data_IF_747902710900
#
_entry.id   IF_747902710900
#
_cell.length_a   1.000
_cell.length_b   1.000
_cell.length_c   1.000
_cell.angle_alpha   90.00
_cell.angle_beta   90.00
_cell.angle_gamma   90.00
#
_symmetry.space_group_name_H-M   'P 1'
#
loop_
_entity.id
_entity.type
_entity.pdbx_description
1 polymer ?
#
# COMPACT_ATOMS: atom_id res chain seq x y z
N UNK A 1 43.28 23.05 -64.24
CA UNK A 1 42.29 22.81 -64.58
C UNK A 1 42.18 21.46 -63.06
N UNK A 2 41.69 22.01 -61.61
CA UNK A 2 41.57 20.82 -60.91
C UNK A 2 40.20 20.38 -60.17
N UNK A 3 39.64 19.41 -60.73
CA UNK A 3 38.67 19.61 -60.19
C UNK A 3 38.12 18.58 -58.91
N UNK A 4 37.47 19.39 -57.87
CA UNK A 4 37.02 19.19 -56.71
C UNK A 4 35.72 18.31 -56.34
N UNK A 5 36.22 16.75 -55.50
CA UNK A 5 35.56 15.82 -55.40
C UNK A 5 34.93 16.23 -53.76
N UNK A 6 33.85 17.00 -54.13
CA UNK A 6 33.19 17.00 -53.23
C UNK A 6 32.47 15.25 -52.01
N UNK A 7 33.22 14.89 -51.22
CA UNK A 7 32.35 13.84 -50.57
C UNK A 7 31.19 14.06 -49.52
N UNK A 8 30.10 13.87 -49.79
CA UNK A 8 28.92 14.00 -48.64
C UNK A 8 29.24 12.74 -47.99
N UNK A 9 29.59 13.05 -46.48
CA UNK A 9 29.25 12.41 -45.76
C UNK A 9 28.03 12.19 -44.93
N UNK A 10 26.97 11.23 -44.75
CA UNK A 10 25.73 11.43 -44.56
C UNK A 10 25.87 10.64 -43.25
N UNK A 11 25.90 11.63 -42.25
CA UNK A 11 25.38 10.57 -40.69
C UNK A 11 24.29 9.83 -40.59
N UNK A 12 24.15 8.79 -40.58
CA UNK A 12 23.05 8.09 -40.36
C UNK A 12 23.20 8.27 -38.84
N UNK A 13 22.14 9.08 -37.56
CA UNK A 13 22.35 9.02 -36.66
C UNK A 13 20.81 7.86 -35.88
N UNK A 14 21.55 6.67 -35.93
CA UNK A 14 20.71 5.61 -35.33
C UNK A 14 20.04 5.91 -34.00
N UNK A 15 18.62 6.69 -33.83
CA UNK A 15 18.06 6.61 -32.95
C UNK A 15 16.97 5.56 -32.42
N UNK A 16 18.01 4.95 -31.69
CA UNK A 16 17.15 3.41 -31.28
C UNK A 16 17.23 3.53 -29.58
N UNK A 17 16.22 3.72 -28.82
CA UNK A 17 16.46 3.86 -27.54
C UNK A 17 15.22 4.62 -26.35
N UNK A 18 14.25 4.64 -27.04
CA UNK A 18 12.91 5.30 -26.53
C UNK A 18 11.51 4.49 -26.08
N UNK A 19 11.53 3.16 -26.41
CA UNK A 19 10.55 2.35 -26.48
C UNK A 19 10.46 1.74 -25.08
N UNK A 20 11.33 1.51 -23.91
CA UNK A 20 11.51 0.46 -22.88
C UNK A 20 10.95 1.21 -21.63
N UNK A 21 10.98 2.28 -21.52
CA UNK A 21 10.96 2.96 -20.08
C UNK A 21 9.59 3.13 -20.29
N UNK A 22 8.78 3.21 -20.74
CA UNK A 22 7.55 4.15 -20.99
C UNK A 22 6.22 2.77 -21.04
N UNK A 23 7.02 1.21 -21.62
CA UNK A 23 6.33 0.31 -21.29
C UNK A 23 6.28 -0.54 -19.58
N UNK A 24 7.73 -0.42 -18.91
CA UNK A 24 7.53 -1.16 -17.87
C UNK A 24 6.93 0.10 -16.37
N UNK A 25 6.49 1.53 -17.00
CA UNK A 25 6.39 2.29 -16.56
C UNK A 25 4.59 2.10 -15.79
N UNK A 26 3.70 1.70 -17.30
CA UNK A 26 2.68 1.49 -17.54
C UNK A 26 1.93 0.63 -16.92
N UNK A 27 2.88 -0.89 -16.58
CA UNK A 27 2.71 -1.90 -15.74
C UNK A 27 2.82 -2.24 -14.56
N UNK A 28 3.33 -0.60 -14.15
CA UNK A 28 3.69 -0.75 -12.73
C UNK A 28 2.30 0.01 -11.96
N UNK A 29 1.73 1.14 -13.00
CA UNK A 29 0.64 2.33 -13.08
C UNK A 29 -0.09 0.88 -12.81
N UNK A 30 -1.15 0.18 -14.11
CA UNK A 30 -1.59 -0.84 -14.23
C UNK A 30 -2.09 -2.05 -12.90
N UNK A 31 -0.65 -2.46 -12.37
CA UNK A 31 0.06 -3.21 -11.06
C UNK A 31 -0.97 -2.61 -9.88
N UNK A 32 -0.57 -1.44 -9.68
CA UNK A 32 -1.03 -0.65 -8.78
C UNK A 32 -2.43 -0.13 -8.71
N UNK A 33 -3.02 0.32 -9.38
CA UNK A 33 -4.47 1.18 -9.75
C UNK A 33 -5.76 -1.09 -9.45
N UNK A 34 -4.84 -1.79 -9.77
CA UNK A 34 -5.61 -2.95 -10.08
C UNK A 34 -5.38 -3.56 -8.45
N UNK A 35 -4.76 -3.39 -8.11
CA UNK A 35 -4.47 -3.90 -6.35
C UNK A 35 -4.98 -3.14 -5.16
N UNK A 36 -5.16 -1.27 -5.83
CA UNK A 36 -6.05 -0.63 -5.19
C UNK A 36 -7.11 -0.65 -5.40
N UNK A 37 -7.64 -1.08 -6.26
CA UNK A 37 -9.35 -1.93 -7.00
C UNK A 37 -9.72 -3.08 -6.01
N UNK A 38 -8.55 -4.07 -5.90
CA UNK A 38 -8.75 -5.31 -4.90
C UNK A 38 -8.81 -4.66 -3.57
N UNK A 39 -8.08 -3.55 -2.76
CA UNK A 39 -8.02 -3.11 -1.86
C UNK A 39 -10.09 -2.94 -1.03
N UNK A 40 -9.95 -1.49 -2.55
CA UNK A 40 -11.63 -0.98 -2.02
C UNK A 40 -12.32 -2.18 -1.60
N UNK A 41 -13.44 -1.16 -0.52
CA UNK A 41 -14.60 -2.39 0.32
C UNK A 41 -14.68 -1.98 1.72
N UNK A 42 -15.29 -2.62 2.23
CA UNK A 42 -15.83 -2.40 3.60
C UNK A 42 -15.04 -3.49 4.16
N UNK A 43 -13.84 -3.64 5.61
CA UNK A 43 -13.87 -4.82 5.87
C UNK A 43 -13.90 -4.65 7.39
N UNK A 44 -14.74 -5.80 7.65
CA UNK A 44 -14.59 -5.98 9.46
C UNK A 44 -13.92 -6.28 10.00
N UNK A 45 -12.87 -6.13 11.17
CA UNK A 45 -12.55 -6.51 11.86
C UNK A 45 -12.68 -7.56 12.63
N UNK A 46 -11.46 -8.46 12.29
CA UNK A 46 -11.71 -9.71 13.28
C UNK A 46 -10.57 -10.30 14.08
N UNK A 47 -9.03 -9.81 14.14
CA UNK A 47 -8.15 -9.82 14.80
C UNK A 47 -7.46 -8.34 14.86
N UNK A 48 -7.23 -8.08 16.12
CA UNK A 48 -6.28 -6.84 15.92
C UNK A 48 -5.31 -7.28 16.81
N UNK A 49 -4.37 -6.94 16.91
CA UNK A 49 -2.78 -7.37 18.34
C UNK A 49 -2.21 -5.98 18.21
N UNK A 50 -1.39 -5.83 19.40
CA UNK A 50 -0.61 -4.77 19.30
C UNK A 50 0.39 -4.87 20.57
N UNK A 51 2.08 -5.15 20.60
CA UNK A 51 3.09 -6.07 21.26
C UNK A 51 2.09 -7.19 21.85
N UNK A 52 1.56 -8.01 21.01
CA UNK A 52 1.16 -9.56 21.60
C UNK A 52 -0.19 -9.61 22.52
N UNK A 53 -0.68 -8.27 22.63
CA UNK A 53 -1.78 -8.15 23.08
C UNK A 53 -2.97 -7.95 22.17
N UNK A 54 -3.57 -8.98 22.19
CA UNK A 54 -5.08 -8.94 21.48
C UNK A 54 -6.22 -7.94 21.68
N UNK A 55 -6.74 -7.45 20.87
CA UNK A 55 -7.70 -6.63 21.50
C UNK A 55 -9.31 -7.17 21.80
N UNK A 56 -10.25 -6.37 22.28
CA UNK A 56 -11.47 -7.13 22.97
C UNK A 56 -12.18 -7.28 21.74
N UNK A 57 -12.86 -8.85 21.46
CA UNK A 57 -13.61 -9.36 20.66
C UNK A 57 -15.04 -8.06 20.15
N UNK A 58 -15.08 -7.77 21.53
CA UNK A 58 -16.26 -6.31 21.23
C UNK A 58 -16.26 -5.33 21.16
N UNK A 59 -14.52 -4.45 20.59
CA UNK A 59 -13.93 -3.11 19.88
C UNK A 59 -14.12 -4.42 18.75
N UNK A 60 -13.80 -5.63 18.28
CA UNK A 60 -13.34 -5.85 16.83
C UNK A 60 -14.65 -5.96 16.16
N UNK A 61 -15.75 -6.43 16.68
CA UNK A 61 -16.91 -6.14 15.96
C UNK A 61 -18.19 -4.86 15.73
N UNK A 62 -16.94 -4.40 16.43
CA UNK A 62 -17.92 -2.42 16.26
C UNK A 62 -16.84 -1.77 15.43
N UNK A 63 -15.50 -2.78 14.92
CA UNK A 63 -14.61 -1.74 14.10
C UNK A 63 -14.52 -1.97 12.58
N UNK A 64 -14.45 -1.25 11.61
CA UNK A 64 -14.90 -1.23 10.28
C UNK A 64 -13.62 -0.48 9.62
N UNK A 65 -12.95 -0.60 8.84
CA UNK A 65 -11.69 -0.04 7.80
C UNK A 65 -12.84 0.04 6.57
N UNK A 66 -13.04 1.09 5.75
CA UNK A 66 -13.67 1.77 4.53
C UNK A 66 -12.51 2.02 3.63
N UNK A 67 -12.20 1.11 2.49
CA UNK A 67 -11.08 1.47 1.99
C UNK A 67 -11.90 1.89 0.19
N UNK A 68 -11.86 3.03 -0.20
CA UNK A 68 -12.10 3.72 -1.58
C UNK A 68 -11.08 4.51 -2.11
N UNK A 69 -10.39 3.77 -3.24
CA UNK A 69 -9.68 4.27 -4.09
C UNK A 69 -7.94 4.49 -3.05
N UNK A 70 -7.35 5.38 -3.14
CA UNK A 70 -6.05 5.44 -2.11
C UNK A 70 -6.50 6.33 -0.63
N UNK A 71 -8.01 6.47 -0.38
CA UNK A 71 -8.61 6.98 0.86
C UNK A 71 -9.13 5.60 1.70
N UNK A 72 -8.82 5.93 3.00
CA UNK A 72 -9.48 5.22 4.18
C UNK A 72 -9.90 5.64 5.50
N UNK A 73 -10.69 5.12 6.01
CA UNK A 73 -11.88 5.47 6.92
C UNK A 73 -11.76 4.22 7.74
N UNK A 74 -11.47 4.43 9.24
CA UNK A 74 -11.77 3.37 10.52
C UNK A 74 -13.07 3.97 10.85
N UNK A 75 -14.09 3.29 11.03
CA UNK A 75 -15.43 3.43 11.96
C UNK A 75 -15.36 2.48 13.33
N UNK A 76 -15.69 3.30 14.21
CA UNK A 76 -15.83 2.69 15.10
C UNK A 76 -17.00 2.75 15.89
N UNK A 77 -18.05 1.98 16.41
CA UNK A 77 -19.54 1.82 16.28
C UNK A 77 -20.48 2.93 15.96
N UNK A 78 -20.19 2.78 14.47
CA UNK A 78 -20.75 3.66 13.75
C UNK A 78 -20.17 5.08 13.44
N UNK A 79 -19.26 5.55 13.94
CA UNK A 79 -18.38 6.51 14.44
C UNK A 79 -16.96 6.65 13.62
N UNK A 80 -17.10 7.82 12.72
CA UNK A 80 -15.25 7.96 11.95
C UNK A 80 -14.80 8.14 13.52
N UNK A 81 -13.41 7.15 13.44
CA UNK A 81 -12.27 7.34 14.61
C UNK A 81 -10.85 7.85 14.06
N UNK A 82 -10.58 7.30 12.56
CA UNK A 82 -9.87 7.87 12.15
C UNK A 82 -9.73 8.09 10.29
N UNK A 83 -9.62 8.98 9.87
CA UNK A 83 -9.19 8.89 8.12
C UNK A 83 -7.93 9.07 7.96
N UNK A 84 -7.54 9.21 6.55
CA UNK A 84 -6.76 9.24 5.36
C UNK A 84 -6.68 8.74 4.17
N UNK A 85 -5.07 9.00 3.75
CA UNK A 85 -4.69 8.29 2.58
C UNK A 85 -3.73 7.21 2.41
N UNK A 86 -3.75 6.08 2.13
CA UNK A 86 -2.73 5.02 1.77
C UNK A 86 -2.04 5.08 0.43
N UNK A 87 -0.63 4.26 1.05
CA UNK A 87 0.08 4.37 -0.65
C UNK A 87 0.58 2.47 -0.25
N UNK A 88 0.50 2.10 -1.83
CA UNK A 88 0.81 0.99 -1.65
C UNK A 88 2.14 0.52 -2.50
N UNK A 89 2.91 -0.47 -2.10
CA UNK A 89 3.44 -1.28 -2.64
C UNK A 89 3.35 -3.01 -2.90
N UNK A 90 2.83 -3.12 -4.19
CA UNK A 90 2.00 -4.15 -4.50
C UNK A 90 3.63 -4.88 -5.26
N UNK A 91 4.73 -4.24 -5.56
CA UNK A 91 6.11 -5.31 -6.27
C UNK A 91 6.56 -5.92 -5.21
N UNK A 92 6.46 -5.02 -3.88
CA UNK A 92 7.36 -5.44 -3.17
C UNK A 92 7.57 -6.73 -2.04
N UNK A 93 8.11 -7.03 -1.52
CA UNK A 93 7.63 -8.62 -0.62
C UNK A 93 8.08 -8.96 0.62
N UNK A 94 7.31 -8.55 1.67
CA UNK A 94 6.45 -8.99 1.80
C UNK A 94 5.73 -7.43 1.00
N UNK A 95 4.18 -7.36 0.53
CA UNK A 95 3.63 -6.05 -0.22
C UNK A 95 3.73 -5.08 0.72
N UNK A 96 4.07 -3.12 0.11
CA UNK A 96 4.41 -2.57 1.31
C UNK A 96 3.07 -1.91 1.42
N UNK A 97 2.45 -0.98 2.74
CA UNK A 97 1.32 -0.51 2.71
C UNK A 97 1.68 0.89 3.73
N UNK A 98 1.80 1.78 3.17
CA UNK A 98 1.92 3.16 4.07
C UNK A 98 0.86 3.89 4.45
N UNK A 99 0.27 4.39 5.66
CA UNK A 99 -1.04 4.90 5.83
C UNK A 99 -0.44 6.59 6.51
N UNK A 100 -1.29 7.53 5.80
CA UNK A 100 -1.36 8.58 6.10
C UNK A 100 -2.31 9.40 6.90
N UNK A 101 -2.60 9.17 8.23
CA UNK A 101 -4.05 9.89 8.99
C UNK A 101 -3.99 11.42 8.93
N UNK A 102 -5.46 11.48 8.60
CA UNK A 102 -5.28 12.97 8.84
C UNK A 102 -4.77 13.83 9.93
N UNK A 103 -5.08 12.74 11.35
CA UNK A 103 -4.71 13.06 12.57
C UNK A 103 -4.15 11.89 13.11
N UNK A 104 -3.11 11.98 14.36
CA UNK A 104 -1.95 13.41 13.98
C UNK A 104 -1.42 13.58 12.83
N UNK A 105 -1.32 15.06 12.40
CA UNK A 105 -0.72 15.30 10.65
C UNK A 105 0.52 15.31 11.69
N UNK A 106 1.37 14.73 9.71
CA UNK A 106 2.94 14.27 9.83
C UNK A 106 2.99 12.87 10.39
N UNK A 107 1.85 12.32 10.77
CA UNK A 107 2.72 10.63 11.18
C UNK A 107 2.39 9.73 10.08
N UNK A 108 3.07 8.84 9.50
CA UNK A 108 2.95 8.04 8.69
C UNK A 108 3.34 6.49 9.73
N UNK A 109 2.32 5.51 9.36
CA UNK A 109 2.53 4.37 9.72
C UNK A 109 3.02 3.42 8.82
N UNK A 110 4.34 2.75 8.57
CA UNK A 110 4.87 2.34 7.63
C UNK A 110 4.52 0.36 7.67
N UNK A 111 4.05 -0.07 7.06
CA UNK A 111 3.51 -1.33 6.88
C UNK A 111 3.63 -2.38 5.77
N UNK A 112 3.20 -3.83 6.12
CA UNK A 112 3.01 -4.63 5.20
C UNK A 112 1.49 -5.14 5.13
N UNK A 113 1.05 -5.47 3.80
CA UNK A 113 0.00 -6.57 3.68
C UNK A 113 -0.34 -7.84 3.54
N UNK A 114 -0.87 -8.56 3.13
CA UNK A 114 -1.10 -9.86 2.78
C UNK A 114 -2.46 -10.13 2.53
N UNK A 115 -2.76 -10.83 1.28
CA UNK A 115 -4.47 -11.84 0.62
C UNK A 115 -4.20 -12.90 1.89
N UNK A 116 -5.15 -12.97 2.58
CA UNK A 116 -5.42 -14.50 3.17
C UNK A 116 -6.83 -15.11 2.29
N UNK A 117 -6.39 -15.58 0.81
CA UNK A 117 -7.95 -16.01 0.08
C UNK A 117 -7.98 -14.23 -0.41
N UNK A 118 -9.52 -14.52 -1.02
CA UNK A 118 -10.18 -13.05 -1.74
C UNK A 118 -10.59 -12.58 -0.54
N UNK A 119 -11.35 -12.80 0.92
CA UNK A 119 -11.83 -12.02 1.84
C UNK A 119 -11.18 -11.57 2.66
N UNK A 120 -10.16 -11.81 2.99
CA UNK A 120 -9.68 -11.85 4.07
C UNK A 120 -7.91 -10.98 4.10
N UNK A 121 -7.91 -9.67 4.76
CA UNK A 121 -6.78 -8.80 4.04
C UNK A 121 -6.11 -8.91 5.77
N UNK A 122 -5.17 -8.86 5.75
CA UNK A 122 -3.59 -9.01 6.38
C UNK A 122 -2.72 -7.98 6.91
N UNK A 123 -3.19 -6.72 7.60
CA UNK A 123 -2.10 -5.47 7.73
C UNK A 123 -1.31 -5.39 9.19
N UNK A 124 0.14 -5.36 8.82
CA UNK A 124 0.77 -5.08 9.80
C UNK A 124 1.41 -4.14 9.91
N UNK A 125 0.96 -2.54 10.83
CA UNK A 125 1.99 -1.34 10.66
C UNK A 125 3.02 -1.23 11.95
N UNK A 126 4.16 -0.38 11.91
CA UNK A 126 4.50 0.21 13.03
C UNK A 126 4.11 1.34 13.52
N UNK A 127 3.79 1.25 14.41
CA UNK A 127 2.74 2.82 15.25
C UNK A 127 3.91 4.21 15.04
N UNK A 128 3.11 4.77 14.90
CA UNK A 128 3.70 6.65 14.44
C UNK A 128 4.53 7.15 15.69
N UNK A 129 4.67 6.23 17.03
CA UNK A 129 5.36 6.78 17.91
C UNK A 129 6.38 5.97 18.11
N UNK A 130 7.21 5.06 17.65
CA UNK A 130 8.23 4.38 17.40
C UNK A 130 9.26 5.04 16.78
N UNK A 131 10.59 4.38 16.59
CA UNK A 131 11.56 4.79 15.54
C UNK A 131 10.73 3.67 14.47
N UNK A 132 10.22 4.61 13.72
CA UNK A 132 9.74 3.93 12.79
C UNK A 132 10.65 2.71 11.36
N UNK A 133 10.54 1.94 11.81
CA UNK A 133 11.25 1.08 10.87
C UNK A 133 9.21 0.10 10.60
N UNK A 134 9.83 -0.35 8.59
CA UNK A 134 8.42 -0.96 8.51
C UNK A 134 8.48 -2.59 9.18
N UNK A 135 7.69 -3.51 9.28
CA UNK A 135 7.67 -4.63 9.82
C UNK A 135 8.43 -5.66 8.80
N UNK A 136 9.13 -6.40 8.72
CA UNK A 136 9.42 -7.71 8.01
C UNK A 136 8.27 -8.75 7.79
N UNK A 137 7.54 -8.91 8.95
CA UNK A 137 7.06 -10.02 9.38
C UNK A 137 5.27 -9.99 10.12
N UNK A 138 4.45 -10.85 9.80
CA UNK A 138 3.13 -10.32 10.62
C UNK A 138 2.93 -10.50 11.82
N UNK A 139 4.02 -9.96 12.68
CA UNK A 139 4.06 -10.56 14.27
C UNK A 139 3.52 -9.50 14.90
N UNK A 140 3.49 -8.81 15.73
CA UNK A 140 3.24 -8.44 16.75
C UNK A 140 4.77 -8.72 18.25
N UNK A 141 5.57 -8.25 18.47
CA UNK A 141 6.74 -8.49 19.71
C UNK A 141 6.35 -7.28 21.10
N UNK A 142 6.16 -8.01 21.64
CA UNK A 142 6.68 -7.00 22.84
C UNK A 142 7.15 -5.47 22.90
N UNK A 143 7.19 -4.41 22.65
CA UNK A 143 8.21 -3.12 22.20
C UNK A 143 8.49 -3.28 20.75
N UNK A 144 8.03 -3.49 20.07
CA UNK A 144 8.25 -3.58 18.68
C UNK A 144 7.55 -2.19 17.96
N UNK A 145 6.24 -2.17 18.83
CA UNK A 145 5.30 -0.91 18.28
C UNK A 145 4.55 -1.05 17.20
N UNK A 146 4.69 -2.82 16.66
CA UNK A 146 3.79 -3.14 15.60
C UNK A 146 2.14 -3.71 15.83
N UNK A 147 1.50 -3.01 15.04
CA UNK A 147 0.07 -3.29 15.04
C UNK A 147 0.26 -3.70 13.74
N UNK A 148 -0.82 -5.88 14.27
CA UNK A 148 -1.43 -6.67 12.94
C UNK A 148 -2.57 -6.35 13.37
N UNK A 149 -3.34 -5.99 11.99
CA UNK A 149 -4.90 -6.09 12.14
C UNK A 149 -5.23 -7.40 11.03
N UNK A 150 -6.78 -7.76 11.08
CA UNK A 150 -7.25 -8.89 10.17
C UNK A 150 -8.47 -8.29 9.85
N UNK A 151 -8.94 -7.98 8.41
CA UNK A 151 -10.05 -7.73 8.25
C UNK A 151 -10.54 -8.89 7.27
N UNK A 152 -12.02 -9.01 7.53
CA UNK A 152 -13.18 -9.59 6.85
C UNK A 152 -13.83 -9.02 5.50
N UNK A 153 -13.85 -9.17 4.11
CA UNK A 153 -14.93 -8.25 3.42
C UNK A 153 -15.96 -8.28 3.72
N UNK A 154 -16.54 -7.06 3.85
CA UNK A 154 -18.53 -6.93 4.12
C UNK A 154 -18.96 -7.16 2.64
N UNK A 155 -19.48 -8.34 2.53
CA UNK A 155 -20.04 -8.60 1.23
C UNK A 155 -21.12 -7.27 1.44
N UNK A 156 -21.35 -7.03 0.55
CA UNK A 156 -22.81 -5.91 -0.16
C UNK A 156 -23.78 -7.33 -0.59
N UNK A 157 -25.31 -7.32 -0.08
CA UNK A 157 -25.82 -7.84 -0.67
C UNK A 157 -26.85 -7.14 -1.88
#
# INVERSE_FOLDING_TARGET
MKALMLVLWTVAAAVAGVGWTAAVEDDKEAAYTKELEKLAGTWQLVASEKDGVQAPEADLKQSKYIITGDKYTVERAGKTVQEGWICIDPARKPKGIDVYPTKPEGKVEMGIYEWDGEDKLKVCTADPGTEQTRPRLFTTTRGTGHVLTVGHRVKTK
#
